data_IF_637494030208
#
_entry.id   IF_637494030208
#
_cell.length_a   1.000
_cell.length_b   1.000
_cell.length_c   1.000
_cell.angle_alpha   90.00
_cell.angle_beta   90.00
_cell.angle_gamma   90.00
#
_symmetry.space_group_name_H-M   'P 1'
#
loop_
_entity.id
_entity.type
_entity.pdbx_description
1 polymer ?
#
# COMPACT_ATOMS: atom_id res chain seq x y z
N UNK A 1 8.88 -20.62 -75.25
CA UNK A 1 9.10 -19.29 -74.52
C UNK A 1 7.78 -18.93 -73.25
N UNK A 2 6.61 -19.78 -74.03
CA UNK A 2 5.47 -19.41 -72.59
C UNK A 2 6.45 -19.90 -71.25
N UNK A 3 6.85 -21.02 -71.36
CA UNK A 3 7.10 -21.39 -69.75
C UNK A 3 7.96 -21.01 -68.83
N UNK A 4 8.79 -20.03 -69.73
CA UNK A 4 9.76 -19.30 -68.88
C UNK A 4 9.41 -18.00 -68.15
N UNK A 5 8.39 -17.52 -68.88
CA UNK A 5 7.17 -16.39 -68.41
C UNK A 5 6.40 -16.72 -67.07
N UNK A 6 5.83 -18.29 -67.29
CA UNK A 6 5.21 -18.90 -66.31
C UNK A 6 6.07 -18.98 -64.85
N UNK A 7 7.62 -19.30 -64.63
CA UNK A 7 7.92 -19.55 -64.08
C UNK A 7 8.79 -18.85 -63.43
N UNK A 8 8.89 -17.23 -63.93
CA UNK A 8 9.25 -16.29 -63.46
C UNK A 8 8.27 -15.50 -62.38
N UNK A 9 6.94 -15.84 -63.43
CA UNK A 9 5.65 -15.02 -62.16
C UNK A 9 5.65 -15.68 -61.35
N UNK A 10 5.25 -17.35 -61.24
CA UNK A 10 5.48 -17.47 -60.14
C UNK A 10 6.39 -17.50 -58.67
N UNK A 11 7.68 -17.44 -59.20
CA UNK A 11 9.18 -16.78 -58.77
C UNK A 11 8.62 -15.29 -57.98
N UNK A 12 8.07 -14.65 -58.86
CA UNK A 12 8.27 -13.03 -58.69
C UNK A 12 7.42 -13.13 -57.61
N UNK A 13 6.43 -13.98 -57.40
CA UNK A 13 4.74 -13.81 -56.56
C UNK A 13 5.22 -14.79 -54.99
N UNK A 14 6.24 -15.66 -55.14
CA UNK A 14 6.86 -16.43 -53.86
C UNK A 14 7.83 -15.14 -53.53
N UNK A 15 8.44 -14.36 -53.66
CA UNK A 15 8.96 -13.41 -53.46
C UNK A 15 8.26 -12.45 -52.52
N UNK A 16 7.38 -11.90 -53.87
CA UNK A 16 6.81 -10.66 -52.97
C UNK A 16 5.61 -11.56 -51.78
N UNK A 17 5.25 -12.47 -51.83
CA UNK A 17 4.85 -13.23 -50.44
C UNK A 17 5.71 -13.12 -49.49
N UNK A 18 6.56 -13.56 -49.68
CA UNK A 18 8.22 -13.94 -48.56
C UNK A 18 8.10 -12.41 -47.99
N UNK A 19 8.37 -11.35 -48.93
CA UNK A 19 8.38 -10.40 -48.71
C UNK A 19 7.54 -9.87 -47.63
N UNK A 20 5.82 -9.93 -48.01
CA UNK A 20 4.87 -9.58 -47.04
C UNK A 20 5.12 -10.07 -45.76
N UNK A 21 5.51 -11.60 -45.65
CA UNK A 21 5.47 -12.42 -44.90
C UNK A 21 6.21 -12.06 -43.76
N UNK A 22 7.31 -11.27 -44.33
CA UNK A 22 8.56 -10.94 -43.26
C UNK A 22 8.10 -9.34 -42.82
N UNK A 23 7.64 -8.47 -43.33
CA UNK A 23 6.73 -7.11 -43.29
C UNK A 23 5.82 -7.46 -42.02
N UNK A 24 5.05 -8.36 -42.09
CA UNK A 24 4.15 -8.92 -41.45
C UNK A 24 4.19 -9.11 -39.81
N UNK A 25 5.60 -9.74 -40.03
CA UNK A 25 6.31 -10.84 -38.60
C UNK A 25 7.36 -9.62 -38.02
N UNK A 26 7.78 -8.49 -38.98
CA UNK A 26 8.19 -7.53 -38.13
C UNK A 26 7.70 -6.40 -37.07
N UNK A 27 6.24 -5.93 -38.33
CA UNK A 27 5.43 -5.15 -38.19
C UNK A 27 4.59 -5.83 -36.29
N UNK A 28 4.08 -7.17 -36.70
CA UNK A 28 3.50 -7.96 -35.22
C UNK A 28 5.11 -7.91 -33.90
N UNK A 29 6.03 -8.14 -34.27
CA UNK A 29 7.19 -7.81 -33.47
C UNK A 29 7.66 -6.69 -32.58
N UNK A 30 7.18 -5.71 -33.72
CA UNK A 30 7.75 -4.26 -33.02
C UNK A 30 5.70 -4.06 -32.27
N UNK A 31 4.66 -4.30 -32.66
CA UNK A 31 3.90 -4.22 -32.03
C UNK A 31 3.95 -4.94 -30.59
N UNK A 32 4.38 -5.79 -29.94
CA UNK A 32 4.58 -7.08 -29.21
C UNK A 32 5.59 -6.18 -28.22
N UNK A 33 6.47 -5.62 -28.77
CA UNK A 33 7.73 -5.08 -28.32
C UNK A 33 7.06 -3.82 -27.35
N UNK A 34 6.45 -3.02 -28.24
CA UNK A 34 6.06 -1.71 -27.87
C UNK A 34 4.71 -1.88 -26.43
N UNK A 35 4.08 -3.16 -26.90
CA UNK A 35 2.80 -3.28 -25.91
C UNK A 35 3.54 -3.42 -24.26
N UNK A 36 4.68 -4.33 -24.38
CA UNK A 36 5.11 -4.58 -23.45
C UNK A 36 5.74 -3.41 -22.53
N UNK A 37 6.57 -2.70 -23.42
CA UNK A 37 7.51 -1.40 -22.84
C UNK A 37 6.03 -0.25 -22.33
N UNK A 38 5.08 -0.27 -22.52
CA UNK A 38 4.02 0.48 -22.16
C UNK A 38 3.33 -0.58 -20.81
N UNK A 39 3.06 -1.85 -21.11
CA UNK A 39 2.91 -2.18 -19.94
C UNK A 39 3.72 -1.99 -18.66
N UNK A 40 5.08 -2.43 -18.90
CA UNK A 40 6.32 -2.48 -17.78
C UNK A 40 6.47 -0.78 -17.31
N UNK A 41 6.26 -0.07 -18.13
CA UNK A 41 6.23 1.62 -17.64
C UNK A 41 4.98 1.91 -16.31
N UNK A 42 3.37 1.17 -17.19
CA UNK A 42 2.43 1.43 -16.36
C UNK A 42 2.41 0.67 -15.02
N UNK A 43 2.80 -0.92 -14.58
CA UNK A 43 3.90 -1.31 -13.57
C UNK A 43 4.50 -0.59 -12.83
N UNK A 44 5.64 0.22 -13.37
CA UNK A 44 6.48 0.92 -12.48
C UNK A 44 5.76 1.97 -12.17
N UNK A 45 5.20 2.68 -12.62
CA UNK A 45 4.33 3.58 -11.96
C UNK A 45 2.90 3.24 -11.07
N UNK A 46 2.69 2.33 -10.95
CA UNK A 46 1.78 2.37 -10.12
C UNK A 46 2.59 1.75 -8.60
N UNK A 47 3.63 0.71 -9.43
CA UNK A 47 4.32 0.16 -8.16
C UNK A 47 5.31 1.12 -7.44
N UNK A 48 5.49 2.44 -7.90
CA UNK A 48 6.14 3.63 -7.44
C UNK A 48 5.12 4.39 -6.78
N UNK A 49 3.76 4.44 -7.04
CA UNK A 49 2.42 4.77 -6.37
C UNK A 49 2.21 4.29 -5.03
N UNK A 50 2.09 3.09 -4.82
CA UNK A 50 1.90 2.47 -3.51
C UNK A 50 3.17 2.29 -2.65
N UNK A 51 4.18 2.53 -3.16
CA UNK A 51 5.13 2.71 -2.08
C UNK A 51 5.15 3.90 -1.34
N UNK A 52 5.08 5.05 -2.12
CA UNK A 52 4.71 6.31 -2.06
C UNK A 52 3.81 6.22 -1.10
N UNK A 53 2.28 5.86 -1.19
CA UNK A 53 1.29 5.58 -0.40
C UNK A 53 1.80 5.15 0.81
N UNK A 54 2.01 4.04 0.87
CA UNK A 54 2.21 3.53 2.15
C UNK A 54 3.57 4.38 3.02
N UNK A 55 4.29 4.94 2.54
CA UNK A 55 5.17 5.74 3.42
C UNK A 55 4.19 6.89 3.94
N UNK A 56 3.55 7.87 2.85
CA UNK A 56 3.01 9.04 3.54
C UNK A 56 1.93 8.47 4.30
N UNK A 57 1.55 7.09 4.46
CA UNK A 57 0.57 6.89 5.64
C UNK A 57 0.75 7.01 6.92
N UNK A 58 2.44 5.83 6.88
CA UNK A 58 3.11 5.58 7.84
C UNK A 58 3.54 6.78 8.40
N UNK A 59 3.68 8.70 7.73
CA UNK A 59 3.69 9.51 8.33
C UNK A 59 2.65 10.22 8.65
N UNK A 60 1.44 10.05 8.41
CA UNK A 60 0.13 10.45 8.61
C UNK A 60 -0.14 9.50 9.90
N UNK A 61 0.12 8.53 10.20
CA UNK A 61 -0.21 7.70 11.33
C UNK A 61 0.96 8.48 12.77
N UNK A 62 2.03 8.69 12.35
CA UNK A 62 2.83 9.31 13.11
C UNK A 62 2.18 10.77 13.52
N UNK A 63 1.96 11.42 12.74
CA UNK A 63 1.41 12.78 13.14
C UNK A 63 0.17 13.00 13.52
N UNK A 64 -0.82 12.00 13.75
CA UNK A 64 -2.08 12.10 13.95
C UNK A 64 -3.10 12.59 12.73
N UNK A 65 -2.66 12.44 11.49
CA UNK A 65 -3.76 12.68 10.57
C UNK A 65 -4.31 11.75 9.76
N UNK A 66 -5.68 11.89 10.07
CA UNK A 66 -6.61 10.78 10.26
C UNK A 66 -7.04 10.76 8.57
N UNK A 67 -7.52 12.21 8.22
CA UNK A 67 -7.64 12.34 6.70
C UNK A 67 -6.65 12.50 5.60
N UNK A 68 -4.98 12.07 6.43
CA UNK A 68 -4.42 11.85 5.06
C UNK A 68 -4.04 10.48 5.43
N UNK A 69 -4.30 9.56 6.44
CA UNK A 69 -4.36 8.21 6.22
C UNK A 69 -5.40 7.40 5.30
N UNK A 70 -6.95 8.16 5.33
CA UNK A 70 -7.60 7.92 4.29
C UNK A 70 -6.94 8.16 3.30
N UNK A 71 -6.54 9.16 2.63
CA UNK A 71 -6.42 9.57 1.96
C UNK A 71 -5.14 8.59 0.76
N UNK A 72 -3.75 8.47 1.77
CA UNK A 72 -3.47 7.83 1.78
C UNK A 72 -3.11 5.60 1.04
N UNK A 73 -4.53 5.54 1.64
CA UNK A 73 -4.97 4.38 1.83
C UNK A 73 -5.29 4.00 0.70
N UNK A 74 -6.50 4.81 0.40
CA UNK A 74 -7.23 4.77 -1.42
C UNK A 74 -6.25 5.19 -2.05
N UNK A 75 -5.39 5.79 -2.08
CA UNK A 75 -4.45 5.93 -2.97
C UNK A 75 -3.37 4.83 -3.53
N UNK A 76 -3.11 3.82 -2.08
CA UNK A 76 -2.82 2.52 -2.11
C UNK A 76 -2.90 1.41 -2.72
N UNK A 77 -4.62 1.24 -2.55
CA UNK A 77 -5.69 0.91 -3.21
C UNK A 77 -5.50 0.68 -4.71
N UNK A 78 -6.05 2.08 -5.05
CA UNK A 78 -5.74 2.49 -6.31
C UNK A 78 -4.54 1.82 -7.36
N UNK A 79 -3.42 2.07 -6.69
CA UNK A 79 -2.18 1.15 -6.82
C UNK A 79 -1.90 0.11 -6.94
N UNK A 80 -2.62 -0.89 -6.25
CA UNK A 80 -2.97 -2.32 -6.00
C UNK A 80 -3.60 -2.73 -7.21
N UNK A 81 -5.11 -2.03 -7.57
CA UNK A 81 -5.85 -2.21 -8.34
C UNK A 81 -5.56 -2.34 -9.56
N UNK A 82 -4.50 -1.14 -10.14
CA UNK A 82 -3.98 -1.47 -11.31
C UNK A 82 -2.72 -1.91 -11.16
N UNK A 83 -2.04 -2.49 -10.50
CA UNK A 83 -0.70 -3.51 -10.39
C UNK A 83 -1.86 -5.06 -11.19
N UNK A 84 -2.69 -5.08 -10.54
CA UNK A 84 -3.61 -6.37 -10.46
C UNK A 84 -4.09 -6.77 -12.11
N UNK A 85 -4.90 -5.39 -12.51
CA UNK A 85 -4.97 -5.64 -14.13
C UNK A 85 -3.95 -5.46 -15.12
N UNK A 86 -3.05 -4.62 -14.63
CA UNK A 86 -1.63 -5.57 -15.11
C UNK A 86 -1.46 -6.65 -15.46
N UNK A 87 -1.45 -7.27 -14.35
CA UNK A 87 -1.28 -8.93 -14.27
C UNK A 87 -1.99 -10.02 -15.01
N UNK A 88 -3.43 -9.42 -15.16
CA UNK A 88 -4.12 -9.84 -15.77
C UNK A 88 -4.30 -9.92 -16.95
N UNK A 89 -3.80 -8.55 -17.70
CA UNK A 89 -3.27 -8.53 -19.13
C UNK A 89 -2.65 -8.91 -19.51
N UNK A 90 -1.19 -9.07 -18.86
CA UNK A 90 0.06 -9.62 -19.29
C UNK A 90 -0.53 -11.20 -19.43
N UNK A 91 -1.68 -11.75 -19.16
CA UNK A 91 -1.51 -12.72 -19.13
C UNK A 91 -2.17 -13.08 -20.51
N UNK A 92 -2.85 -12.17 -21.36
CA UNK A 92 -3.32 -12.46 -22.80
C UNK A 92 -2.85 -12.23 -24.03
N UNK A 93 -1.78 -10.86 -23.44
CA UNK A 93 -1.48 -10.27 -24.47
C UNK A 93 0.09 -11.32 -24.46
N UNK A 94 0.64 -11.12 -26.26
CA UNK A 94 2.18 -11.37 -26.53
C UNK A 94 2.57 -10.69 -26.24
N UNK A 95 3.54 -10.69 -25.22
CA UNK A 95 4.64 -9.42 -24.83
C UNK A 95 6.27 -10.43 -24.59
N UNK A 96 7.49 -9.66 -24.43
CA UNK A 96 8.67 -10.77 -24.49
C UNK A 96 8.70 -11.21 -23.09
N UNK A 97 9.39 -12.30 -22.81
CA UNK A 97 9.39 -12.87 -21.83
C UNK A 97 10.07 -12.01 -20.99
N UNK A 98 11.49 -11.16 -21.29
CA UNK A 98 11.94 -10.97 -19.99
C UNK A 98 11.37 -9.52 -19.43
N UNK A 99 10.33 -8.46 -20.16
CA UNK A 99 9.67 -7.62 -20.05
C UNK A 99 8.60 -8.21 -19.16
N UNK A 100 7.72 -9.53 -19.23
CA UNK A 100 6.82 -10.42 -18.39
C UNK A 100 7.61 -10.32 -17.21
N UNK A 101 8.85 -10.73 -17.04
CA UNK A 101 9.42 -11.14 -16.02
C UNK A 101 9.53 -9.89 -15.03
N UNK A 102 9.84 -8.80 -15.66
CA UNK A 102 10.03 -7.45 -15.04
C UNK A 102 8.85 -7.15 -14.04
N UNK A 103 7.61 -7.43 -15.11
CA UNK A 103 6.80 -6.63 -14.73
C UNK A 103 5.67 -7.88 -13.13
N UNK A 104 6.22 -8.69 -13.21
CA UNK A 104 5.43 -10.02 -12.52
C UNK A 104 6.29 -10.02 -11.54
N UNK A 105 8.08 -9.83 -11.51
CA UNK A 105 9.07 -9.37 -10.07
C UNK A 105 8.34 -7.55 -9.13
N UNK A 106 7.77 -7.11 -10.20
CA UNK A 106 6.82 -5.96 -9.50
C UNK A 106 5.98 -6.10 -8.72
N UNK A 107 4.66 -6.90 -9.59
CA UNK A 107 3.72 -7.06 -8.63
C UNK A 107 3.81 -7.92 -7.68
N UNK A 108 4.90 -8.71 -7.66
CA UNK A 108 5.50 -9.89 -6.48
C UNK A 108 5.85 -9.05 -5.27
N UNK A 109 6.26 -7.95 -5.96
CA UNK A 109 7.13 -7.00 -4.67
C UNK A 109 6.15 -6.04 -3.89
N UNK A 110 5.17 -5.65 -4.72
CA UNK A 110 3.86 -4.91 -4.40
C UNK A 110 3.45 -5.90 -3.65
N UNK A 111 2.85 -7.26 -3.50
CA UNK A 111 2.30 -8.24 -2.94
C UNK A 111 2.88 -8.07 -1.42
N UNK A 112 4.24 -8.17 -1.47
CA UNK A 112 5.25 -8.35 -0.16
C UNK A 112 5.39 -6.49 0.32
N UNK A 113 4.96 -5.74 -0.04
CA UNK A 113 5.26 -4.36 0.33
C UNK A 113 3.76 -4.15 1.02
N UNK A 114 2.50 -4.59 0.21
CA UNK A 114 1.05 -4.38 1.10
C UNK A 114 1.16 -5.57 2.25
N UNK A 115 1.51 -7.00 2.39
CA UNK A 115 1.84 -7.95 3.66
C UNK A 115 2.71 -6.96 4.21
N UNK A 116 3.45 -6.55 4.10
CA UNK A 116 4.39 -5.87 5.07
C UNK A 116 3.55 -4.53 5.68
N UNK A 117 2.64 -3.71 4.98
CA UNK A 117 2.22 -2.92 5.65
C UNK A 117 0.79 -3.23 6.39
N UNK A 118 -0.04 -4.11 6.03
CA UNK A 118 -0.88 -4.78 7.02
C UNK A 118 -0.33 -5.17 8.27
N UNK A 119 0.36 -5.81 8.12
CA UNK A 119 1.54 -6.33 9.09
C UNK A 119 1.50 -4.82 10.56
N UNK A 120 2.14 -4.58 10.00
CA UNK A 120 2.66 -2.91 10.56
C UNK A 120 0.88 -2.11 11.29
N UNK A 121 0.25 -2.52 10.62
CA UNK A 121 -1.32 -1.94 10.74
C UNK A 121 -2.22 -2.83 11.75
N UNK A 122 -1.66 -3.99 11.93
CA UNK A 122 -1.90 -5.14 12.59
C UNK A 122 -1.34 -4.69 14.28
N UNK A 123 -0.08 -4.50 14.19
CA UNK A 123 0.87 -4.04 15.49
C UNK A 123 0.69 -2.96 15.91
N UNK A 124 0.50 -1.74 15.04
CA UNK A 124 0.12 -0.57 15.32
C UNK A 124 -1.62 -0.67 16.17
N UNK A 125 -2.67 -1.07 15.79
CA UNK A 125 -3.54 -1.45 16.22
C UNK A 125 -3.87 -2.37 17.79
N UNK A 126 -2.92 -3.21 17.95
CA UNK A 126 -2.42 -4.31 18.90
C UNK A 126 -2.11 -3.11 20.31
N UNK A 127 -1.20 -2.48 19.89
CA UNK A 127 -0.41 -1.10 20.76
C UNK A 127 -1.78 -0.51 21.16
N UNK A 128 -2.62 0.23 20.69
CA UNK A 128 -3.99 1.09 20.38
C UNK A 128 -4.78 0.71 21.94
N UNK A 129 -4.80 -0.91 21.22
CA UNK A 129 -5.56 -1.49 22.67
C UNK A 129 -5.30 -1.87 23.74
N UNK A 130 -4.05 -2.12 23.71
CA UNK A 130 -2.65 -2.57 24.94
C UNK A 130 -3.34 -1.03 25.85
N UNK A 131 -2.93 0.36 25.09
CA UNK A 131 -2.71 1.83 25.92
C UNK A 131 -4.24 1.87 26.19
N UNK A 132 -5.20 1.43 25.62
CA UNK A 132 -6.38 1.58 26.08
C UNK A 132 -7.33 0.86 27.32
N UNK A 133 -6.22 -0.05 27.01
CA UNK A 133 -6.68 -1.41 28.70
C UNK A 133 -6.02 -0.50 29.67
N UNK A 134 -4.71 -0.01 29.53
CA UNK A 134 -3.88 0.23 30.37
C UNK A 134 -4.82 1.86 31.11
N UNK A 135 -5.20 2.54 30.09
CA UNK A 135 -5.94 3.99 30.22
C UNK A 135 -7.06 3.57 31.10
N UNK A 136 -8.10 3.01 30.62
CA UNK A 136 -9.00 2.12 31.87
C UNK A 136 -9.09 1.60 33.22
N UNK A 137 -7.43 1.09 32.96
CA UNK A 137 -6.94 0.58 34.47
C UNK A 137 -6.81 1.83 35.47
N UNK A 138 -5.98 2.59 34.48
CA UNK A 138 -5.46 4.41 35.55
C UNK A 138 -6.77 4.56 35.58
N UNK A 139 -7.89 4.59 34.99
CA UNK A 139 -9.24 5.67 35.30
C UNK A 139 -9.78 4.97 36.32
N UNK A 140 -10.04 3.39 36.67
CA UNK A 140 -10.90 2.96 37.65
C UNK A 140 -10.09 2.98 38.59
N UNK A 141 -9.00 3.11 38.71
CA UNK A 141 -7.74 3.31 40.10
C UNK A 141 -8.28 5.20 40.37
N UNK A 142 -8.04 6.19 39.76
CA UNK A 142 -8.76 7.31 40.11
C UNK A 142 -10.05 7.96 40.76
N UNK A 143 -10.91 6.51 39.60
CA UNK A 143 -12.37 6.61 40.45
C UNK A 143 -11.94 5.99 41.64
N UNK A 144 -11.78 4.66 42.00
CA UNK A 144 -11.46 4.41 43.76
C UNK A 144 -10.90 5.67 44.79
N UNK A 145 -9.52 6.14 44.10
CA UNK A 145 -8.74 7.09 45.19
C UNK A 145 -10.14 7.97 45.77
N UNK A 146 -10.62 9.07 44.44
CA UNK A 146 -12.10 9.59 44.66
C UNK A 146 -12.76 9.09 45.61
N UNK A 147 -13.38 7.95 45.59
CA UNK A 147 -14.46 7.16 46.57
C UNK A 147 -13.57 7.47 47.67
N UNK A 148 -12.41 7.16 48.27
CA UNK A 148 -11.86 6.69 49.22
C UNK A 148 -11.30 7.86 49.98
N UNK A 149 -11.29 9.18 49.11
CA UNK A 149 -10.65 10.38 49.36
C UNK A 149 -11.76 11.21 49.89
N UNK A 150 -13.26 10.66 49.53
CA UNK A 150 -14.37 11.09 50.41
C UNK A 150 -14.47 10.34 51.90
N UNK A 151 -13.76 9.49 52.12
CA UNK A 151 -14.12 8.75 53.44
C UNK A 151 -12.53 9.25 54.53
N UNK A 152 -11.32 9.51 53.66
CA UNK A 152 -10.59 9.54 54.45
C UNK A 152 -9.70 11.27 54.85
N UNK A 153 -9.68 11.34 55.69
CA UNK A 153 -9.12 13.23 56.56
C UNK A 153 -7.75 12.92 56.63
N UNK A 154 -6.93 12.17 55.21
CA UNK A 154 -5.37 12.71 54.92
C UNK A 154 -5.33 13.48 54.25
N UNK A 155 -5.44 15.09 53.53
CA UNK A 155 -5.01 15.55 52.66
C UNK A 155 -4.00 15.10 51.78
N UNK A 156 -2.71 15.72 52.25
CA UNK A 156 -1.47 15.48 51.55
C UNK A 156 -0.78 14.47 51.04
N UNK A 157 -0.94 13.24 51.25
CA UNK A 157 -0.52 12.48 51.03
C UNK A 157 -1.24 11.44 49.58
N UNK A 158 -2.69 12.00 49.51
CA UNK A 158 -3.56 11.47 48.39
C UNK A 158 -2.98 12.58 47.87
N UNK A 159 -3.22 13.73 47.82
CA UNK A 159 -3.39 14.65 46.55
C UNK A 159 -1.75 14.49 46.20
N UNK A 160 -0.66 14.08 46.51
CA UNK A 160 0.23 13.66 45.71
C UNK A 160 0.16 12.60 45.18
N UNK A 161 -0.42 11.31 45.23
CA UNK A 161 -1.01 10.23 44.61
C UNK A 161 -1.99 10.37 43.58
N UNK A 162 -2.93 11.46 43.32
CA UNK A 162 -3.68 11.75 42.57
C UNK A 162 -3.01 12.40 41.67
N UNK A 163 -1.88 13.24 41.79
CA UNK A 163 -1.19 14.29 40.78
C UNK A 163 -0.48 13.62 40.24
N UNK A 164 0.06 12.15 40.63
CA UNK A 164 1.00 11.07 39.91
C UNK A 164 0.24 10.43 39.22
N UNK A 165 -0.96 9.75 39.46
CA UNK A 165 -1.82 9.59 38.49
C UNK A 165 -2.71 10.18 37.53
N UNK A 166 -2.71 11.67 37.45
CA UNK A 166 -3.29 12.22 36.54
C UNK A 166 -2.06 12.35 35.59
N UNK A 167 -0.87 12.64 36.09
CA UNK A 167 0.03 12.35 35.38
C UNK A 167 0.41 11.49 34.13
N UNK A 168 0.48 10.37 34.76
CA UNK A 168 0.82 9.01 34.27
C UNK A 168 -0.92 8.78 33.52
N UNK A 169 -1.79 9.30 33.60
CA UNK A 169 -2.62 9.42 32.60
C UNK A 169 -2.62 10.62 31.51
N UNK A 170 -2.09 11.22 31.49
CA UNK A 170 -1.94 12.03 30.52
C UNK A 170 -0.98 12.10 29.73
N UNK A 171 0.27 11.10 30.35
CA UNK A 171 1.37 10.56 29.84
C UNK A 171 0.77 9.71 28.61
N UNK A 172 -0.43 8.53 29.57
CA UNK A 172 -0.99 7.71 28.23
C UNK A 172 -1.91 8.33 27.33
N UNK A 173 -2.62 9.04 27.76
CA UNK A 173 -3.40 10.12 26.40
C UNK A 173 -2.40 10.41 25.20
N UNK A 174 -1.10 11.13 25.84
CA UNK A 174 -0.38 11.64 24.40
C UNK A 174 -0.04 10.07 23.45
N UNK A 175 0.32 9.22 24.10
CA UNK A 175 0.86 7.78 23.83
C UNK A 175 0.16 7.49 23.03
N UNK A 176 -1.32 7.64 23.02
CA UNK A 176 -2.41 7.26 22.49
C UNK A 176 -2.81 7.57 21.53
N UNK A 177 -2.44 9.25 21.48
CA UNK A 177 -2.39 10.42 20.37
C UNK A 177 -1.50 9.94 19.53
N UNK A 178 -0.62 10.03 20.24
CA UNK A 178 0.55 9.43 18.88
C UNK A 178 0.52 8.47 18.23
N UNK A 179 0.61 7.89 18.75
CA UNK A 179 0.18 6.11 18.51
C UNK A 179 -1.13 6.14 17.34
N UNK A 180 -2.28 6.59 17.64
CA UNK A 180 -3.27 6.82 16.83
C UNK A 180 -4.14 7.60 15.96
N UNK A 181 -2.94 8.59 16.21
CA UNK A 181 -3.28 10.08 15.34
C UNK A 181 -4.79 10.46 15.67
N UNK A 182 -5.30 10.27 17.11
CA UNK A 182 -6.61 10.62 17.67
C UNK A 182 -6.26 12.25 18.43
N UNK A 183 -7.00 13.20 18.53
CA UNK A 183 -7.66 14.44 19.12
C UNK A 183 -7.31 14.15 20.92
N UNK A 184 -6.69 14.59 21.83
CA UNK A 184 -6.99 13.68 23.22
C UNK A 184 -8.09 13.78 24.02
N UNK A 185 -9.47 14.35 23.24
CA UNK A 185 -10.41 14.74 23.67
C UNK A 185 -11.06 13.16 23.28
N UNK A 186 -10.92 12.38 21.52
CA UNK A 186 -11.48 11.39 21.01
C UNK A 186 -10.89 10.25 21.99
N UNK A 187 -9.15 10.50 22.24
CA UNK A 187 -8.48 9.18 23.10
C UNK A 187 -9.24 9.12 24.46
N UNK A 188 -9.58 10.33 25.18
CA UNK A 188 -10.30 9.95 26.43
C UNK A 188 -11.48 9.64 26.69
N UNK A 189 -12.61 9.22 25.67
CA UNK A 189 -13.70 8.65 25.24
C UNK A 189 -13.77 7.25 25.10
#
# INVERSE_FOLDING_TARGET
LVNLSAEEAALAQKLTNAQAAKQDKTAADAQKAASGVNELKAAQQAYSQLTNAYRQYNAAVKNGNETGQAYWDQSAQSALQELQAIEQKIGSINIEKSVRKRILTLIEQAKNAEATHNKTLSDHNGKVSELEKSLNKVGSRILQMAATMLVLRGLKSVWQEATRFAQEYYDLLNEIRIVSGKTETEAAK
#
